data_IF_410468858111
#
_entry.id   IF_410468858111
#
_cell.length_a   1.000
_cell.length_b   1.000
_cell.length_c   1.000
_cell.angle_alpha   90.00
_cell.angle_beta   90.00
_cell.angle_gamma   90.00
#
_symmetry.space_group_name_H-M   'P 1'
#
loop_
_entity.id
_entity.type
_entity.pdbx_description
1 polymer ?
#
# COMPACT_ATOMS: atom_id res chain seq x y z
N UNK A 1 26.32 11.37 -9.09
CA UNK A 1 25.31 12.62 -8.10
C UNK A 1 24.25 13.03 -8.76
N UNK A 2 23.31 12.70 -8.86
CA UNK A 2 22.36 13.62 -9.23
C UNK A 2 22.20 15.15 -8.20
N UNK A 3 21.94 16.33 -9.41
CA UNK A 3 21.80 17.38 -7.88
C UNK A 3 20.13 17.28 -7.23
N UNK A 4 20.24 17.82 -6.24
CA UNK A 4 19.32 17.57 -5.73
C UNK A 4 18.39 18.83 -6.26
N UNK A 5 17.47 18.18 -7.10
CA UNK A 5 16.00 19.26 -7.81
C UNK A 5 15.43 19.92 -6.33
N UNK A 6 15.48 21.16 -6.81
CA UNK A 6 14.50 21.92 -6.01
C UNK A 6 13.44 22.34 -6.63
N UNK A 7 12.32 21.39 -5.93
CA UNK A 7 10.80 20.83 -6.49
C UNK A 7 10.34 22.22 -6.23
N UNK A 8 10.50 23.29 -4.82
CA UNK A 8 9.55 24.03 -4.62
C UNK A 8 10.14 25.33 -5.72
N UNK A 9 11.29 25.52 -6.52
CA UNK A 9 11.62 26.56 -7.18
C UNK A 9 10.74 25.94 -8.57
N UNK A 10 10.84 24.98 -8.97
CA UNK A 10 10.37 24.18 -9.87
C UNK A 10 8.47 24.42 -10.16
N UNK A 11 7.87 24.17 -9.16
CA UNK A 11 6.70 24.43 -8.77
C UNK A 11 6.16 26.20 -8.80
N UNK A 12 7.59 26.83 -8.06
CA UNK A 12 7.13 28.35 -8.19
C UNK A 12 7.46 28.64 -9.61
N UNK A 13 8.05 28.25 -10.58
CA UNK A 13 8.34 28.70 -11.78
C UNK A 13 6.98 28.65 -12.30
N UNK A 14 6.72 27.38 -12.60
CA UNK A 14 5.36 26.57 -12.93
C UNK A 14 4.36 27.84 -12.79
N UNK A 15 3.84 27.70 -11.75
CA UNK A 15 3.04 28.90 -11.11
C UNK A 15 3.03 30.33 -11.78
N UNK A 16 4.07 30.36 -12.22
CA UNK A 16 4.70 31.97 -12.31
C UNK A 16 4.13 31.48 -13.79
N UNK A 17 3.96 31.08 -14.79
CA UNK A 17 4.09 30.68 -16.00
C UNK A 17 2.76 30.36 -16.05
N UNK A 18 2.07 29.92 -15.77
CA UNK A 18 0.52 29.72 -15.59
C UNK A 18 0.01 30.99 -15.12
N UNK A 19 0.31 31.47 -14.08
CA UNK A 19 -0.29 33.56 -13.99
C UNK A 19 0.25 34.31 -15.15
N UNK A 20 1.09 34.12 -15.50
CA UNK A 20 1.71 34.88 -16.93
C UNK A 20 0.94 34.89 -18.04
N UNK A 21 0.31 33.64 -18.32
CA UNK A 21 -0.58 32.91 -19.79
C UNK A 21 -1.72 32.12 -18.91
N UNK A 22 -2.88 32.74 -18.61
CA UNK A 22 -4.38 32.38 -18.61
C UNK A 22 -4.49 31.51 -19.59
N UNK A 23 -4.77 30.58 -19.59
CA UNK A 23 -5.16 29.58 -20.55
C UNK A 23 -7.10 29.43 -20.85
N UNK A 24 -7.75 31.03 -20.78
CA UNK A 24 -8.91 31.18 -21.11
C UNK A 24 -9.11 31.31 -22.87
N UNK A 25 -10.08 30.46 -22.67
CA UNK A 25 -10.85 30.63 -23.96
C UNK A 25 -10.97 32.50 -24.24
N UNK A 26 -10.90 33.06 -23.59
CA UNK A 26 -11.15 34.80 -23.63
C UNK A 26 -9.75 34.95 -23.90
N UNK A 27 -8.94 34.58 -23.59
CA UNK A 27 -7.75 34.97 -23.36
C UNK A 27 -6.84 34.86 -25.06
N UNK A 28 -7.31 33.73 -24.87
CA UNK A 28 -7.02 32.86 -26.40
C UNK A 28 -7.51 33.55 -27.73
N UNK A 29 -9.01 33.84 -27.57
CA UNK A 29 -9.70 34.44 -28.76
C UNK A 29 -9.22 36.24 -29.01
N UNK A 30 -8.73 36.74 -27.66
CA UNK A 30 -8.30 38.22 -27.78
C UNK A 30 -7.63 38.87 -29.21
N UNK A 31 -6.03 37.83 -29.26
CA UNK A 31 -5.89 37.83 -30.25
C UNK A 31 -6.04 37.81 -31.97
N UNK A 32 -6.88 36.87 -31.86
CA UNK A 32 -8.00 36.59 -32.79
C UNK A 32 -8.71 37.96 -33.10
N UNK A 33 -9.50 38.31 -32.27
CA UNK A 33 -10.85 39.73 -32.53
C UNK A 33 -9.98 41.11 -32.99
N UNK A 34 -8.54 41.16 -32.32
CA UNK A 34 -7.82 42.27 -32.75
C UNK A 34 -7.44 41.98 -34.27
N UNK A 35 -6.79 41.36 -34.33
CA UNK A 35 -6.43 40.93 -36.15
C UNK A 35 -7.50 41.29 -37.05
N UNK A 36 -8.73 40.72 -36.52
CA UNK A 36 -9.77 41.35 -37.50
C UNK A 36 -10.35 42.73 -37.38
N UNK A 37 -10.25 42.98 -36.22
CA UNK A 37 -10.61 44.82 -36.26
C UNK A 37 -9.57 45.09 -36.89
N UNK A 38 -7.93 44.84 -37.14
CA UNK A 38 -7.44 45.69 -37.66
C UNK A 38 -6.84 45.25 -39.47
N UNK A 39 -7.99 44.17 -39.95
CA UNK A 39 -7.83 43.71 -41.18
C UNK A 39 -9.00 44.10 -41.80
N UNK A 40 -10.02 45.43 -41.26
CA UNK A 40 -11.46 46.23 -41.42
C UNK A 40 -10.90 47.96 -41.37
N UNK A 41 -9.65 48.31 -40.73
CA UNK A 41 -9.31 49.13 -41.24
C UNK A 41 -8.13 49.35 -42.25
N UNK A 42 -8.85 49.28 -43.52
CA UNK A 42 -7.96 50.32 -44.78
C UNK A 42 -8.67 51.61 -45.09
N UNK A 43 -8.21 52.51 -44.82
CA UNK A 43 -9.58 53.86 -45.53
C UNK A 43 -10.74 54.59 -45.01
N UNK A 44 -10.98 55.04 -44.42
CA UNK A 44 -12.07 55.80 -43.83
C UNK A 44 -11.45 57.25 -43.44
N UNK A 45 -11.27 57.63 -44.63
CA UNK A 45 -10.82 59.46 -45.34
C UNK A 45 -11.73 59.15 -46.91
N UNK A 46 -12.65 59.12 -46.89
CA UNK A 46 -13.82 59.61 -48.13
C UNK A 46 -14.97 58.87 -48.45
N UNK A 47 -16.25 59.18 -47.54
CA UNK A 47 -17.54 59.35 -48.05
C UNK A 47 -18.70 58.98 -46.82
N UNK A 48 -19.83 60.04 -47.30
CA UNK A 48 -20.65 60.24 -46.46
C UNK A 48 -20.91 60.19 -45.55
N UNK A 49 -22.48 60.52 -45.03
CA UNK A 49 -23.00 60.53 -43.85
C UNK A 49 -23.36 59.48 -43.28
N UNK A 50 -23.03 58.70 -42.04
CA UNK A 50 -23.26 57.11 -41.61
C UNK A 50 -24.86 56.87 -42.13
N UNK A 51 -24.78 55.85 -41.94
CA UNK A 51 -26.60 54.94 -42.67
C UNK A 51 -26.67 54.34 -41.38
N UNK A 52 -28.00 54.39 -40.79
CA UNK A 52 -28.51 54.02 -39.54
C UNK A 52 -28.69 52.68 -39.46
N UNK A 53 -27.90 52.14 -39.97
CA UNK A 53 -27.72 50.07 -39.88
C UNK A 53 -26.21 50.21 -39.08
N UNK A 54 -24.85 51.39 -38.91
CA UNK A 54 -23.74 51.14 -38.32
C UNK A 54 -24.13 51.58 -36.59
N UNK A 55 -25.07 52.22 -36.14
CA UNK A 55 -25.04 52.59 -35.02
C UNK A 55 -25.64 51.67 -33.88
N UNK A 56 -25.86 50.04 -34.20
CA UNK A 56 -25.90 49.07 -33.47
C UNK A 56 -24.85 48.81 -32.99
N UNK A 57 -23.56 48.91 -33.67
CA UNK A 57 -22.50 47.67 -33.03
C UNK A 57 -21.38 48.81 -31.93
N UNK A 58 -22.28 50.21 -31.96
CA UNK A 58 -21.68 51.14 -31.12
C UNK A 58 -21.45 51.01 -29.71
N UNK A 59 -22.70 50.47 -29.00
CA UNK A 59 -23.13 50.02 -27.45
C UNK A 59 -22.01 49.06 -27.43
N UNK A 60 -21.56 48.44 -27.28
CA UNK A 60 -21.06 47.56 -26.65
C UNK A 60 -19.65 47.24 -25.93
N UNK A 61 -19.29 48.64 -25.75
CA UNK A 61 -17.75 49.11 -24.93
C UNK A 61 -18.09 49.03 -23.68
N UNK A 62 -19.89 48.27 -23.46
CA UNK A 62 -19.66 48.03 -21.89
C UNK A 62 -19.72 46.38 -21.38
N UNK A 63 -20.04 45.64 -22.49
CA UNK A 63 -19.70 44.41 -22.23
C UNK A 63 -18.52 43.45 -21.70
N UNK A 64 -17.35 44.38 -21.12
CA UNK A 64 -16.55 43.69 -20.06
C UNK A 64 -16.35 43.22 -18.62
N UNK A 65 -18.02 43.37 -18.49
CA UNK A 65 -18.71 42.49 -17.11
C UNK A 65 -19.16 41.66 -17.29
N UNK A 66 -17.91 40.32 -17.13
CA UNK A 66 -18.02 39.12 -17.11
C UNK A 66 -18.84 38.10 -17.97
N UNK A 67 -18.17 37.94 -19.34
CA UNK A 67 -18.20 36.72 -19.98
C UNK A 67 -18.20 35.59 -19.44
N UNK A 68 -19.01 34.86 -18.41
CA UNK A 68 -19.38 33.63 -18.10
C UNK A 68 -19.55 32.76 -19.52
N UNK A 69 -18.73 31.55 -19.41
CA UNK A 69 -19.41 30.73 -20.66
C UNK A 69 -20.78 30.30 -21.08
N UNK A 70 -21.41 30.45 -19.72
CA UNK A 70 -23.16 30.17 -20.17
C UNK A 70 -23.22 31.34 -20.29
N UNK A 71 -23.01 32.78 -20.32
CA UNK A 71 -23.41 34.15 -20.65
C UNK A 71 -23.14 33.96 -22.29
N UNK A 72 -22.33 33.47 -22.70
CA UNK A 72 -22.06 33.55 -24.07
C UNK A 72 -22.71 32.83 -24.92
N UNK A 73 -22.84 31.16 -24.37
CA UNK A 73 -23.95 30.49 -24.76
C UNK A 73 -25.51 30.83 -25.10
N UNK A 74 -25.82 32.01 -24.20
CA UNK A 74 -26.90 32.35 -24.50
C UNK A 74 -27.09 33.73 -25.34
N UNK A 75 -26.17 34.53 -24.95
CA UNK A 75 -25.48 35.50 -26.34
C UNK A 75 -25.23 34.75 -27.90
N UNK A 76 -25.02 33.90 -28.00
CA UNK A 76 -24.90 33.06 -29.54
C UNK A 76 -26.31 32.57 -29.80
N UNK A 77 -27.27 32.24 -29.14
CA UNK A 77 -28.40 31.60 -29.35
C UNK A 77 -29.38 32.57 -29.49
N UNK A 78 -29.60 33.51 -28.71
CA UNK A 78 -30.08 35.39 -28.77
C UNK A 78 -29.45 35.97 -30.36
N UNK A 79 -28.44 36.10 -30.46
CA UNK A 79 -27.57 36.48 -32.21
C UNK A 79 -28.71 35.52 -33.31
N UNK A 80 -28.21 34.32 -33.27
CA UNK A 80 -28.47 33.29 -34.30
C UNK A 80 -30.43 33.32 -34.55
N UNK A 81 -31.02 33.35 -33.38
CA UNK A 81 -32.09 34.04 -33.66
C UNK A 81 -32.50 35.57 -34.32
N UNK A 82 -31.99 36.24 -33.76
CA UNK A 82 -32.18 38.16 -34.10
C UNK A 82 -31.80 38.04 -35.34
N UNK A 83 -30.46 37.18 -36.54
CA UNK A 83 -30.07 37.55 -37.68
C UNK A 83 -30.63 36.63 -38.25
N UNK A 84 -31.31 35.26 -37.85
CA UNK A 84 -32.86 34.53 -38.70
C UNK A 84 -33.73 35.50 -39.06
N UNK A 85 -34.38 36.46 -38.24
CA UNK A 85 -35.28 37.04 -37.97
C UNK A 85 -35.12 38.12 -38.85
N UNK A 86 -33.72 38.86 -38.87
CA UNK A 86 -33.89 39.96 -39.90
C UNK A 86 -33.72 39.14 -41.63
N UNK A 87 -32.89 37.88 -41.35
CA UNK A 87 -32.69 37.77 -42.67
C UNK A 87 -33.88 37.68 -43.36
N UNK A 88 -34.56 37.11 -42.68
CA UNK A 88 -36.01 36.67 -43.48
C UNK A 88 -36.86 37.88 -43.71
N UNK A 89 -36.80 38.89 -43.03
CA UNK A 89 -37.75 40.33 -43.15
C UNK A 89 -36.93 40.95 -44.07
N UNK A 90 -35.64 40.44 -44.40
CA UNK A 90 -34.98 41.25 -45.50
C UNK A 90 -35.09 40.55 -47.29
N UNK A 91 -35.58 39.00 -46.94
CA UNK A 91 -35.06 38.48 -48.47
C UNK A 91 -36.75 38.58 -48.18
N UNK A 92 -37.92 39.06 -47.63
CA UNK A 92 -39.23 39.37 -47.95
C UNK A 92 -39.04 40.32 -48.37
N UNK A 93 -38.67 41.53 -47.60
CA UNK A 93 -38.86 43.00 -48.77
C UNK A 93 -38.15 42.96 -49.68
N UNK A 94 -37.03 42.37 -49.86
CA UNK A 94 -36.04 42.64 -51.32
C UNK A 94 -37.39 42.00 -51.98
N UNK A 95 -37.78 40.81 -52.01
CA UNK A 95 -38.20 40.02 -53.34
C UNK A 95 -39.64 40.70 -53.02
N UNK A 96 -40.06 41.28 -52.33
CA UNK A 96 -41.70 42.37 -52.37
C UNK A 96 -41.21 43.36 -53.45
N UNK A 97 -40.33 44.27 -52.63
CA UNK A 97 -39.89 45.44 -54.11
C UNK A 97 -39.05 45.09 -55.19
N UNK A 98 -38.59 43.87 -55.24
CA UNK A 98 -38.10 43.26 -56.95
C UNK A 98 -39.26 43.14 -57.45
N UNK A 99 -40.28 42.24 -56.65
CA UNK A 99 -42.13 42.03 -57.75
C UNK A 99 -42.46 43.44 -58.15
N UNK A 100 -42.64 43.88 -57.50
CA UNK A 100 -42.92 45.38 -57.28
C UNK A 100 -42.95 46.04 -58.58
N UNK A 101 -41.20 46.58 -58.41
CA UNK A 101 -40.66 47.02 -59.51
C UNK A 101 -40.59 46.21 -60.71
N UNK A 102 -40.37 44.71 -60.58
CA UNK A 102 -41.15 43.73 -61.86
C UNK A 102 -42.08 44.32 -62.46
N UNK A 103 -43.25 44.50 -62.14
CA UNK A 103 -44.53 44.54 -62.28
C UNK A 103 -45.00 46.27 -62.63
N UNK A 104 -44.63 47.19 -61.71
CA UNK A 104 -44.80 48.33 -62.44
C UNK A 104 -43.87 49.21 -62.73
N UNK A 105 -42.56 48.63 -63.40
CA UNK A 105 -41.61 49.58 -63.83
C UNK A 105 -41.25 49.37 -65.82
N UNK A 106 -41.31 50.30 -65.86
CA UNK A 106 -41.07 50.63 -67.21
C UNK A 106 -40.26 50.89 -67.98
N UNK A 107 -39.49 49.99 -69.10
CA UNK A 107 -40.21 48.93 -69.91
C UNK A 107 -40.09 47.64 -68.50
N UNK A 108 -41.04 46.76 -68.50
CA UNK A 108 -42.06 45.33 -67.93
C UNK A 108 -40.45 44.66 -67.66
N UNK A 109 -40.14 43.96 -66.44
CA UNK A 109 -38.78 43.26 -66.67
C UNK A 109 -39.51 41.83 -67.11
N UNK A 110 -39.00 41.27 -68.05
CA UNK A 110 -39.39 39.92 -68.67
C UNK A 110 -38.05 39.23 -68.84
N UNK A 111 -38.26 38.36 -67.29
CA UNK A 111 -37.01 37.34 -67.80
C UNK A 111 -36.60 36.57 -69.01
N UNK A 112 -35.88 36.29 -69.81
CA UNK A 112 -35.91 35.96 -70.96
C UNK A 112 -35.10 34.28 -70.69
N UNK A 113 -35.24 33.29 -71.79
CA UNK A 113 -34.78 31.83 -71.58
C UNK A 113 -33.34 31.77 -70.87
N UNK A 114 -32.84 33.05 -72.05
CA UNK A 114 -31.35 33.50 -72.06
C UNK A 114 -30.61 33.62 -70.65
N UNK A 115 -31.45 34.74 -70.11
CA UNK A 115 -30.87 34.91 -68.91
C UNK A 115 -31.31 33.67 -67.50
N UNK A 116 -31.92 33.08 -67.78
CA UNK A 116 -32.34 31.84 -67.01
C UNK A 116 -30.56 30.63 -67.01
N UNK A 117 -30.51 30.75 -67.87
CA UNK A 117 -29.30 29.76 -68.20
C UNK A 117 -28.14 29.92 -68.01
N UNK A 118 -28.29 31.49 -68.14
CA UNK A 118 -26.46 32.54 -67.72
C UNK A 118 -27.09 31.94 -66.08
N UNK A 119 -27.75 32.43 -65.58
CA UNK A 119 -28.09 32.35 -63.84
C UNK A 119 -27.69 31.23 -63.20
N UNK A 120 -28.68 30.28 -63.92
CA UNK A 120 -28.12 28.47 -63.42
C UNK A 120 -26.61 28.45 -63.87
N UNK A 121 -26.01 28.74 -64.49
CA UNK A 121 -24.29 28.36 -65.12
C UNK A 121 -23.59 28.96 -63.50
N UNK A 122 -24.01 30.41 -63.16
CA UNK A 122 -23.82 31.04 -62.84
C UNK A 122 -23.64 30.93 -61.05
N UNK A 123 -24.74 30.42 -60.81
CA UNK A 123 -25.73 29.40 -59.15
C UNK A 123 -24.38 28.03 -59.35
N UNK A 124 -24.54 27.07 -60.62
CA UNK A 124 -23.54 25.94 -60.40
C UNK A 124 -22.27 26.54 -60.13
N UNK A 125 -21.50 27.41 -60.55
CA UNK A 125 -20.38 27.37 -60.31
C UNK A 125 -20.16 27.80 -58.75
N UNK A 126 -21.22 28.90 -58.41
CA UNK A 126 -20.97 29.31 -57.04
C UNK A 126 -21.32 28.62 -56.20
N UNK A 127 -22.18 28.12 -56.32
CA UNK A 127 -22.71 26.52 -55.45
C UNK A 127 -21.36 25.12 -54.85
N UNK A 128 -21.10 25.12 -56.50
CA UNK A 128 -19.49 24.43 -56.19
C UNK A 128 -18.53 25.28 -55.16
N UNK A 129 -18.49 26.49 -55.18
CA UNK A 129 -17.65 26.88 -54.48
C UNK A 129 -18.21 27.21 -52.92
N UNK A 130 -18.88 27.18 -53.12
CA UNK A 130 -19.84 27.10 -51.59
C UNK A 130 -19.45 25.61 -50.93
N UNK A 131 -19.55 24.51 -51.72
CA UNK A 131 -19.24 22.93 -51.31
C UNK A 131 -18.05 23.16 -50.65
N UNK A 132 -17.08 23.58 -51.62
CA UNK A 132 -15.80 23.60 -51.29
C UNK A 132 -15.27 24.33 -49.60
N UNK A 133 -15.55 25.33 -49.83
CA UNK A 133 -15.53 26.11 -48.69
C UNK A 133 -16.10 25.72 -47.26
N UNK A 134 -17.21 24.99 -47.76
CA UNK A 134 -17.90 24.19 -46.11
C UNK A 134 -17.17 23.13 -46.00
N UNK A 135 -16.73 22.54 -47.10
CA UNK A 135 -15.58 21.24 -46.77
C UNK A 135 -14.17 21.67 -45.47
N UNK A 136 -13.98 22.36 -46.03
CA UNK A 136 -12.73 23.09 -45.79
C UNK A 136 -13.12 23.79 -44.27
N UNK A 137 -13.86 24.24 -44.33
CA UNK A 137 -14.51 24.87 -43.07
C UNK A 137 -14.53 24.12 -41.66
N UNK A 138 -15.91 22.99 -42.42
CA UNK A 138 -15.39 20.96 -41.50
C UNK A 138 -14.63 20.56 -41.27
N UNK A 139 -13.47 20.62 -42.30
CA UNK A 139 -12.44 20.44 -41.44
C UNK A 139 -11.34 21.19 -40.75
N UNK A 140 -11.59 22.32 -40.94
CA UNK A 140 -11.21 22.94 -39.76
C UNK A 140 -11.61 23.07 -38.33
N UNK A 141 -12.47 22.87 -38.81
CA UNK A 141 -13.65 22.69 -37.14
C UNK A 141 -13.19 21.05 -36.51
N UNK A 142 -12.95 20.71 -37.08
CA UNK A 142 -12.68 19.35 -37.09
C UNK A 142 -11.05 19.24 -36.19
N UNK A 143 -10.02 19.87 -36.77
CA UNK A 143 -9.20 19.91 -36.78
C UNK A 143 -8.74 20.57 -35.50
N UNK A 144 -9.52 21.79 -35.30
CA UNK A 144 -9.86 22.76 -33.88
C UNK A 144 -9.61 21.40 -32.67
N UNK A 145 -11.22 21.03 -32.97
CA UNK A 145 -11.99 20.30 -31.66
C UNK A 145 -10.59 19.09 -31.80
N UNK A 146 -10.56 18.49 -32.31
CA UNK A 146 -8.96 17.85 -31.66
C UNK A 146 -7.48 18.11 -31.37
N UNK A 147 -6.71 19.30 -31.77
CA UNK A 147 -5.98 20.06 -31.01
C UNK A 147 -7.08 20.68 -29.49
N UNK A 148 -7.98 21.07 -29.22
CA UNK A 148 -8.81 21.52 -28.45
C UNK A 148 -8.82 20.46 -27.41
N UNK A 149 -8.82 19.39 -27.53
CA UNK A 149 -9.15 18.15 -26.66
C UNK A 149 -7.62 17.46 -26.24
N UNK A 150 -6.67 17.45 -27.14
CA UNK A 150 -5.31 17.20 -26.95
C UNK A 150 -4.53 18.49 -26.08
N UNK A 151 -5.13 19.63 -26.09
CA UNK A 151 -4.56 20.46 -25.26
C UNK A 151 -5.04 20.68 -23.71
N UNK A 152 -6.37 20.31 -23.89
CA UNK A 152 -7.49 19.98 -22.51
C UNK A 152 -6.65 18.90 -21.72
N UNK A 153 -6.20 17.62 -22.17
CA UNK A 153 -5.79 16.53 -21.38
C UNK A 153 -4.27 16.83 -21.25
N UNK A 154 -3.42 17.82 -22.23
CA UNK A 154 -2.25 17.57 -21.44
C UNK A 154 -2.36 18.59 -20.23
N UNK A 155 -3.26 19.98 -20.42
CA UNK A 155 -3.44 20.47 -18.95
C UNK A 155 -3.65 19.65 -17.88
N UNK A 156 -4.73 19.02 -17.82
CA UNK A 156 -5.20 18.41 -16.74
C UNK A 156 -4.05 17.67 -16.26
N UNK A 157 -3.07 16.94 -17.02
CA UNK A 157 -1.76 15.79 -16.69
C UNK A 157 -0.93 16.92 -16.12
N UNK A 158 -0.55 18.60 -16.45
CA UNK A 158 0.15 19.12 -15.42
C UNK A 158 -0.34 19.32 -14.25
N UNK A 159 -1.49 19.65 -14.56
CA UNK A 159 -2.38 20.27 -13.15
C UNK A 159 -1.90 19.06 -11.81
N UNK A 160 -2.37 18.18 -12.69
CA UNK A 160 -2.18 16.73 -11.62
C UNK A 160 -0.76 16.52 -11.09
N UNK A 161 0.10 17.06 -12.07
CA UNK A 161 1.25 16.77 -11.62
C UNK A 161 2.23 18.02 -10.37
N UNK A 162 1.40 19.42 -11.26
CA UNK A 162 1.63 19.91 -9.73
C UNK A 162 0.72 20.34 -8.84
N UNK A 163 -0.21 19.76 -8.49
CA UNK A 163 -0.45 18.77 -7.30
C UNK A 163 0.66 17.54 -6.42
N UNK A 164 1.11 16.94 -7.63
CA UNK A 164 2.04 16.23 -7.09
C UNK A 164 3.45 16.34 -6.42
N UNK A 165 3.47 17.48 -7.37
CA UNK A 165 4.68 18.28 -6.72
C UNK A 165 4.65 19.17 -5.10
N UNK A 166 3.21 19.74 -4.98
CA UNK A 166 3.44 20.12 -3.75
C UNK A 166 3.22 19.54 -2.99
N UNK A 167 2.40 17.71 -2.63
CA UNK A 167 2.76 16.91 -1.81
C UNK A 167 3.75 16.11 -1.35
N UNK A 168 4.33 15.61 -2.65
CA UNK A 168 5.69 14.70 -2.49
C UNK A 168 6.57 14.95 -1.86
N UNK A 169 7.03 16.18 -2.10
CA UNK A 169 8.38 16.68 -1.13
C UNK A 169 8.03 17.13 0.07
N UNK A 170 6.93 17.78 0.73
CA UNK A 170 6.48 17.54 2.20
C UNK A 170 6.59 16.22 2.39
N UNK A 171 5.65 15.02 1.99
CA UNK A 171 5.93 13.97 2.73
C UNK A 171 7.12 12.87 2.75
N UNK A 172 8.04 13.45 1.33
CA UNK A 172 9.99 12.93 1.80
C UNK A 172 10.67 13.65 2.45
N UNK A 173 10.50 15.07 3.11
CA UNK A 173 10.63 15.75 4.45
C UNK A 173 10.35 15.06 5.73
N UNK A 174 9.15 14.84 5.61
CA UNK A 174 8.47 14.18 6.94
C UNK A 174 9.01 12.83 7.06
N UNK A 175 9.39 12.22 5.93
CA UNK A 175 10.00 10.63 6.04
C UNK A 175 11.28 10.78 6.27
N UNK A 176 11.88 11.58 6.13
CA UNK A 176 13.58 12.03 6.09
C UNK A 176 13.26 12.51 7.72
N UNK A 177 12.67 13.42 8.36
CA UNK A 177 12.03 13.89 9.83
C UNK A 177 12.26 12.00 10.97
N UNK A 178 11.50 11.51 9.80
CA UNK A 178 11.16 10.09 10.84
C UNK A 178 12.20 9.31 10.97
N UNK A 179 13.33 9.11 9.79
CA UNK A 179 14.03 8.30 9.49
C UNK A 179 15.09 8.73 10.60
N UNK A 180 15.58 10.22 10.51
CA UNK A 180 16.62 10.61 11.76
C UNK A 180 15.81 10.57 13.18
N UNK A 181 14.14 10.73 13.69
CA UNK A 181 14.22 10.27 14.78
C UNK A 181 14.70 8.82 15.24
N UNK A 182 14.15 7.73 14.39
CA UNK A 182 14.39 6.40 14.54
C UNK A 182 16.02 6.08 14.77
N UNK A 183 17.13 6.79 13.59
CA UNK A 183 18.15 6.59 13.50
C UNK A 183 18.86 6.97 14.99
N UNK A 184 18.11 8.03 15.57
CA UNK A 184 18.63 8.45 16.91
C UNK A 184 18.06 7.65 17.84
N UNK A 185 17.01 7.40 17.72
CA UNK A 185 16.37 6.50 18.88
C UNK A 185 16.76 4.87 18.81
N UNK A 186 17.27 4.33 17.49
CA UNK A 186 18.47 3.14 17.45
C UNK A 186 20.20 3.63 18.33
N UNK A 187 20.52 4.69 17.69
CA UNK A 187 21.61 5.42 18.49
C UNK A 187 21.49 5.22 19.91
N UNK A 188 20.23 6.30 20.63
CA UNK A 188 20.29 5.79 21.74
C UNK A 188 20.48 4.85 22.62
N UNK A 189 19.76 3.55 22.11
CA UNK A 189 19.46 2.55 22.18
C UNK A 189 20.63 1.87 22.13
N UNK A 190 21.63 1.78 21.58
CA UNK A 190 22.71 1.58 21.18
C UNK A 190 24.31 2.03 22.49
N UNK A 191 23.90 3.50 22.29
CA UNK A 191 24.62 3.79 23.10
C UNK A 191 24.61 4.51 25.00
N UNK A 192 22.93 4.00 25.09
CA UNK A 192 22.66 3.42 26.92
C UNK A 192 23.80 1.96 26.81
N UNK A 193 24.51 2.44 27.26
CA UNK A 193 25.41 1.16 28.23
C UNK A 193 25.11 0.44 29.05
N UNK A 194 23.92 0.61 29.85
CA UNK A 194 23.09 0.09 30.40
C UNK A 194 21.57 -1.36 29.79
N UNK A 195 21.34 -1.17 28.93
CA UNK A 195 20.52 -2.34 28.54
C UNK A 195 21.53 -3.85 28.17
N UNK A 196 20.98 -4.24 29.71
CA UNK A 196 21.81 -5.82 29.89
C UNK A 196 21.90 -6.61 29.20
N UNK A 197 21.51 -7.19 28.10
CA UNK A 197 20.97 -7.86 27.17
C UNK A 197 21.86 -7.26 25.92
N UNK A 198 22.75 -8.51 25.76
CA UNK A 198 23.80 -8.03 24.47
C UNK A 198 23.07 -8.50 23.32
N UNK A 199 21.59 -9.16 23.58
CA UNK A 199 20.72 -9.69 22.20
C UNK A 199 20.16 -8.54 21.80
N UNK A 200 19.93 -7.45 22.41
CA UNK A 200 19.47 -5.72 21.76
C UNK A 200 20.20 -4.82 21.17
N UNK A 201 21.39 -5.32 20.93
CA UNK A 201 22.69 -4.74 19.99
C UNK A 201 22.82 -5.78 18.66
N UNK A 202 22.15 -6.39 18.72
CA UNK A 202 22.46 -7.58 17.32
C UNK A 202 21.82 -6.93 16.16
N UNK A 203 22.47 -6.76 15.29
CA UNK A 203 21.56 -6.79 13.58
C UNK A 203 20.78 -8.17 13.51
N UNK A 204 19.77 -7.19 12.94
CA UNK A 204 18.58 -8.26 12.27
C UNK A 204 19.04 -9.96 11.87
N UNK A 205 19.99 -9.95 11.03
CA UNK A 205 20.88 -11.02 10.52
C UNK A 205 21.03 -11.86 11.31
N UNK A 206 22.16 -10.94 12.51
CA UNK A 206 22.95 -11.87 13.66
C UNK A 206 21.69 -12.81 14.65
N UNK A 207 20.30 -11.53 14.89
CA UNK A 207 19.20 -12.04 15.85
C UNK A 207 18.56 -13.35 15.10
N UNK A 208 18.47 -13.37 13.37
CA UNK A 208 18.18 -14.39 12.84
C UNK A 208 18.90 -16.20 12.99
N UNK A 209 19.89 -15.41 13.33
CA UNK A 209 21.13 -16.80 13.32
C UNK A 209 20.90 -16.90 14.97
N UNK A 210 21.22 -16.13 15.58
CA UNK A 210 20.78 -16.87 17.30
C UNK A 210 19.64 -16.97 17.47
N UNK A 211 18.33 -16.72 17.13
CA UNK A 211 17.42 -17.47 17.17
C UNK A 211 16.82 -18.74 16.50
N UNK A 212 17.66 -18.60 15.51
CA UNK A 212 17.77 -20.12 14.80
C UNK A 212 18.69 -21.56 15.80
N UNK A 213 19.72 -20.76 16.10
CA UNK A 213 20.59 -21.62 17.14
C UNK A 213 19.91 -21.64 18.57
N UNK A 214 18.90 -21.34 18.96
CA UNK A 214 18.30 -21.03 20.09
C UNK A 214 16.94 -22.68 19.79
N UNK A 215 16.10 -22.08 18.74
CA UNK A 215 15.21 -23.41 18.17
C UNK A 215 16.37 -24.89 18.16
N UNK A 216 17.48 -24.71 17.76
CA UNK A 216 17.94 -25.82 17.90
C UNK A 216 18.40 -26.65 18.96
N UNK A 217 18.89 -25.72 19.74
CA UNK A 217 19.32 -26.05 20.85
C UNK A 217 17.78 -26.95 21.95
N UNK A 218 17.14 -25.87 21.86
CA UNK A 218 15.76 -26.38 22.53
C UNK A 218 14.75 -27.69 21.62
N UNK A 219 15.16 -27.77 20.36
CA UNK A 219 15.12 -29.11 20.07
C UNK A 219 15.38 -30.37 20.81
N UNK A 220 17.01 -30.25 20.86
CA UNK A 220 17.73 -31.26 21.21
C UNK A 220 17.22 -31.49 23.54
N UNK A 221 17.18 -29.86 23.51
CA UNK A 221 16.81 -30.75 25.01
C UNK A 221 15.35 -31.32 24.94
N UNK A 222 14.53 -30.70 23.92
CA UNK A 222 13.35 -31.71 23.72
C UNK A 222 13.49 -33.37 23.72
N UNK A 223 14.43 -33.25 22.74
CA UNK A 223 14.78 -34.99 22.29
C UNK A 223 15.05 -35.85 23.15
N UNK A 224 15.97 -34.85 24.63
CA UNK A 224 16.85 -35.82 25.33
C UNK A 224 16.00 -35.89 26.35
N UNK A 225 14.85 -34.83 26.40
CA UNK A 225 12.90 -35.09 27.63
C UNK A 225 12.68 -36.13 27.00
N UNK A 226 12.27 -36.10 26.03
CA UNK A 226 11.58 -37.74 25.40
C UNK A 226 12.29 -38.98 26.07
N UNK A 227 13.50 -38.99 25.52
CA UNK A 227 14.46 -39.69 25.88
C UNK A 227 14.80 -40.24 27.24
N UNK A 228 14.88 -39.66 28.13
CA UNK A 228 14.41 -39.55 29.89
C UNK A 228 12.75 -39.89 29.82
N UNK A 229 11.75 -39.30 29.69
CA UNK A 229 10.84 -39.66 30.25
C UNK A 229 10.04 -41.32 29.19
N UNK A 230 10.70 -41.51 28.30
CA UNK A 230 10.71 -43.07 27.52
C UNK A 230 11.27 -43.81 28.64
N UNK A 231 12.79 -43.31 29.36
CA UNK A 231 13.56 -44.36 29.67
C UNK A 231 12.76 -45.06 31.62
N UNK A 232 12.39 -43.56 31.95
CA UNK A 232 12.05 -43.52 33.80
C UNK A 232 11.03 -44.70 33.97
N UNK A 233 9.96 -45.35 33.04
CA UNK A 233 8.66 -46.49 33.14
C UNK A 233 10.08 -47.61 33.10
N UNK A 234 10.64 -48.01 32.62
CA UNK A 234 11.51 -49.43 32.47
C UNK A 234 12.78 -49.14 34.31
N UNK A 235 13.03 -47.67 34.32
CA UNK A 235 13.91 -47.86 35.82
C UNK A 235 13.07 -47.68 37.13
N UNK A 236 11.71 -47.20 36.41
CA UNK A 236 10.37 -47.41 37.66
C UNK A 236 10.14 -49.14 38.26
N UNK A 237 10.04 -49.85 36.89
CA UNK A 237 10.14 -51.35 37.40
C UNK A 237 11.02 -52.34 37.18
N UNK A 238 12.58 -51.67 37.10
CA UNK A 238 13.81 -52.02 37.69
C UNK A 238 14.17 -51.79 39.24
N UNK A 239 13.70 -50.60 39.74
CA UNK A 239 13.49 -50.30 41.44
C UNK A 239 12.36 -50.86 42.24
N UNK A 240 11.19 -51.08 40.97
CA UNK A 240 10.38 -52.00 42.32
C UNK A 240 10.81 -53.39 42.22
N UNK A 241 11.07 -53.89 40.98
CA UNK A 241 11.79 -55.33 41.20
C UNK A 241 12.79 -55.37 42.03
N UNK A 242 13.77 -54.29 42.62
CA UNK A 242 14.97 -54.67 43.36
C UNK A 242 13.91 -54.73 45.02
N UNK A 243 12.92 -53.61 45.13
CA UNK A 243 12.23 -53.64 45.90
C UNK A 243 11.83 -55.01 46.71
N UNK A 244 10.89 -55.56 46.03
CA UNK A 244 10.43 -56.97 45.80
C UNK A 244 11.50 -57.73 46.54
N UNK A 245 12.86 -57.73 45.72
CA UNK A 245 14.11 -59.31 46.08
C UNK A 245 14.29 -58.51 47.27
N UNK A 246 14.40 -57.32 47.86
CA UNK A 246 14.94 -56.81 49.19
C UNK A 246 13.73 -57.01 50.52
N UNK A 247 12.50 -57.18 50.29
CA UNK A 247 11.46 -57.26 50.74
C UNK A 247 11.11 -59.19 50.96
N UNK A 248 11.97 -59.78 49.77
CA UNK A 248 11.91 -61.27 50.41
C UNK A 248 13.04 -61.86 50.76
N UNK A 249 14.69 -60.83 51.12
CA UNK A 249 15.81 -61.12 51.46
C UNK A 249 15.33 -60.88 52.92
N UNK A 250 14.85 -59.88 52.95
CA UNK A 250 14.19 -59.17 54.64
C UNK A 250 13.54 -60.43 55.20
N UNK A 251 11.95 -60.77 55.04
CA UNK A 251 11.91 -62.10 55.08
C UNK A 251 12.39 -63.22 55.30
N UNK A 252 13.45 -63.52 54.50
CA UNK A 252 14.29 -65.04 54.95
C UNK A 252 15.20 -64.54 56.06
N UNK A 253 15.45 -63.34 55.88
CA UNK A 253 16.83 -62.74 57.35
C UNK A 253 15.70 -62.72 58.50
N UNK A 254 14.51 -62.43 58.69
CA UNK A 254 13.45 -62.29 59.67
C UNK A 254 13.57 -63.66 60.30
N UNK A 255 12.91 -64.48 58.94
CA UNK A 255 12.48 -66.38 59.08
C UNK A 255 13.70 -66.66 59.90
N UNK A 256 15.12 -67.17 59.31
CA UNK A 256 16.40 -67.20 59.88
C UNK A 256 16.80 -66.07 61.62
N UNK A 257 16.27 -65.88 61.35
CA UNK A 257 16.59 -64.77 62.81
C UNK A 257 15.64 -65.38 63.92
N UNK A 258 14.20 -65.19 63.52
CA UNK A 258 13.24 -66.52 64.19
C UNK A 258 13.57 -67.44 64.43
N UNK A 259 14.07 -68.35 63.28
CA UNK A 259 14.41 -69.64 63.62
C UNK A 259 15.96 -70.05 64.33
N UNK A 260 16.78 -69.11 64.55
CA UNK A 260 17.77 -69.03 65.78
C UNK A 260 17.53 -68.82 67.01
N UNK A 261 16.37 -67.40 66.98
CA UNK A 261 16.50 -67.47 68.49
C UNK A 261 15.40 -68.38 68.96
N UNK A 262 14.12 -68.79 68.28
CA UNK A 262 13.81 -70.24 68.78
C UNK A 262 14.41 -71.48 69.28
N UNK A 263 15.72 -71.16 68.07
CA UNK A 263 17.11 -72.66 68.65
C UNK A 263 17.28 -72.00 69.73
N UNK A 264 17.60 -70.82 69.98
CA UNK A 264 18.30 -70.41 71.05
C UNK A 264 17.18 -70.94 72.34
N UNK A 265 16.08 -70.55 72.23
CA UNK A 265 15.27 -70.87 73.39
C UNK A 265 14.58 -72.70 73.70
N UNK A 266 14.84 -73.14 72.22
CA UNK A 266 14.93 -74.72 72.38
C UNK A 266 15.79 -75.06 73.25
N UNK A 267 17.27 -74.43 72.79
CA UNK A 267 18.05 -74.62 73.84
C UNK A 267 18.24 -74.74 75.09
N UNK A 268 17.88 -73.61 75.18
CA UNK A 268 17.08 -72.63 76.80
C UNK A 268 16.23 -73.82 77.52
N UNK A 269 15.35 -74.03 77.08
CA UNK A 269 13.95 -74.79 77.25
C UNK A 269 14.27 -76.33 77.37
N UNK A 270 14.73 -76.70 76.62
CA UNK A 270 14.98 -77.81 76.55
C UNK A 270 16.01 -78.21 76.91
N UNK A 271 16.80 -77.81 77.68
CA UNK A 271 18.09 -78.24 79.06
C UNK A 271 18.98 -78.78 78.02
N UNK A 272 19.62 -78.01 76.93
CA UNK A 272 20.43 -78.41 76.31
C UNK A 272 22.12 -78.04 76.38
N UNK A 273 22.15 -77.47 77.72
CA UNK A 273 23.23 -77.25 78.42
C UNK A 273 23.07 -78.65 79.70
N UNK A 274 22.23 -78.97 80.04
CA UNK A 274 22.34 -79.64 80.96
C UNK A 274 22.30 -81.33 80.74
N UNK A 275 21.67 -81.50 79.49
CA UNK A 275 21.96 -82.68 79.57
C UNK A 275 23.71 -82.92 78.27
N UNK A 276 24.29 -82.09 77.99
CA UNK A 276 25.62 -82.25 77.54
C UNK A 276 26.47 -81.60 79.00
N UNK A 277 26.06 -80.86 79.75
CA UNK A 277 27.14 -80.68 80.88
C UNK A 277 27.10 -81.85 81.91
N UNK A 278 25.65 -82.83 81.85
CA UNK A 278 25.38 -84.00 82.31
C UNK A 278 26.42 -85.11 81.89
N UNK A 279 26.16 -85.28 80.88
CA UNK A 279 27.02 -85.99 80.34
C UNK A 279 29.10 -85.45 80.44
N UNK A 280 29.08 -84.12 80.47
CA UNK A 280 30.31 -83.51 80.04
C UNK A 280 30.95 -84.05 81.98
N UNK A 281 30.29 -84.02 82.98
CA UNK A 281 30.24 -84.35 84.34
C UNK A 281 30.38 -85.69 84.38
N UNK A 282 29.35 -86.56 84.02
CA UNK A 282 29.56 -88.17 83.93
C UNK A 282 31.03 -88.64 82.88
N UNK A 283 31.42 -88.05 82.45
CA UNK A 283 32.59 -88.36 81.56
C UNK A 283 33.83 -87.92 82.53
N UNK A 284 33.89 -86.83 83.00
CA UNK A 284 35.07 -86.18 83.85
C UNK A 284 34.81 -87.42 85.11
N UNK A 285 33.54 -87.70 85.54
CA UNK A 285 33.46 -88.50 87.01
C UNK A 285 34.24 -89.71 86.90
N UNK A 286 33.51 -90.03 85.28
CA UNK A 286 34.57 -91.82 84.98
C UNK A 286 35.71 -91.46 84.83
N UNK A 287 36.20 -90.20 84.08
CA UNK A 287 37.59 -90.25 84.03
C UNK A 287 38.51 -89.74 84.74
N UNK A 288 37.85 -89.09 86.07
CA UNK A 288 38.42 -89.07 87.61
C UNK A 288 38.44 -90.61 88.28
N UNK A 289 37.75 -91.71 88.14
CA UNK A 289 37.43 -92.78 88.45
C UNK A 289 38.82 -93.59 88.03
N UNK A 290 38.46 -93.53 86.64
CA UNK A 290 40.12 -94.33 85.83
C UNK A 290 41.31 -93.62 86.32
N UNK A 291 41.38 -92.05 86.48
CA UNK A 291 42.51 -91.90 86.66
C UNK A 291 43.31 -92.46 88.01
N UNK A 292 42.19 -92.65 89.13
CA UNK A 292 42.46 -92.54 90.38
C UNK A 292 43.00 -94.39 90.33
N UNK A 293 41.92 -94.94 89.75
CA UNK A 293 42.50 -96.87 89.05
C UNK A 293 43.79 -97.05 88.54
N UNK A 294 44.30 -95.90 87.50
CA UNK A 294 45.20 -96.46 86.94
C UNK A 294 46.67 -95.45 87.91
N UNK A 295 46.29 -94.18 88.66
CA UNK A 295 47.60 -94.02 89.37
C UNK A 295 48.05 -92.77 88.83
N UNK A 296 47.46 -91.83 87.80
CA UNK A 296 48.46 -90.96 87.79
C UNK A 296 47.29 -89.55 87.99
N UNK A 297 47.93 -89.32 89.18
CA UNK A 297 48.00 -88.10 90.01
C UNK A 297 49.42 -87.53 89.72
N UNK A 298 49.40 -86.10 89.32
CA UNK A 298 50.77 -85.63 89.03
C UNK A 298 51.61 -85.76 90.27
N UNK A 299 52.04 -86.66 90.59
CA UNK A 299 53.65 -86.07 90.82
C UNK A 299 54.87 -85.92 90.40
N UNK A 300 55.48 -84.71 90.56
CA UNK A 300 56.52 -84.69 91.05
C UNK A 300 56.61 -84.91 92.16
N UNK A 301 56.96 -86.56 93.02
CA UNK A 301 56.53 -86.58 94.19
C UNK A 301 56.10 -88.10 94.18
#
# INVERSE_FOLDING_TARGET
MPRPVDYSSTLATLCAQQAAQPLSILALAEPITTSQQQRQQPQAASRGPPRPSDTLSASEADSSLALTPTTLAADLTHYKDLFSKLRFSYLEQVTKEKYLRSIVGDPPLLVSHGDNLALEQTLATMKHDLKAKKEDVDALVSAMEERARDVAQRYDAVNEGMGALERVPLEIEDLRREVERLNAEVAARRGVEGSSDPRMRMSLAETEEALAAQRERNAEVDRMIAELQGGMPARVRDVERMDRELAELERRRNEAARLAVEGRRRREEQGGRDEMEELGRWYRASEGVMRGLLGVEGTVG
#
